data_IF_001304867786
#
_entry.id   IF_001304867786
#
_cell.length_a   1.000
_cell.length_b   1.000
_cell.length_c   1.000
_cell.angle_alpha   90.00
_cell.angle_beta   90.00
_cell.angle_gamma   90.00
#
_symmetry.space_group_name_H-M   'P 1'
#
loop_
_entity.id
_entity.type
_entity.pdbx_description
1 polymer ?
#
# COMPACT_ATOMS: atom_id res chain seq x y z
N UNK A 1 13.16 -11.18 -2.01
CA UNK A 1 11.80 -11.07 -2.24
C UNK A 1 10.75 -12.54 -2.30
N UNK A 2 10.13 -13.25 -2.27
CA UNK A 2 9.48 -14.11 -1.83
C UNK A 2 8.56 -13.86 -3.29
N UNK A 3 7.46 -13.10 -3.67
CA UNK A 3 6.71 -13.00 -4.81
C UNK A 3 7.24 -12.48 -6.08
N UNK A 4 6.56 -12.96 -7.09
CA UNK A 4 6.97 -12.09 -8.46
C UNK A 4 5.51 -11.63 -9.37
N UNK A 5 5.54 -11.37 -10.65
CA UNK A 5 4.64 -11.09 -11.58
C UNK A 5 4.97 -11.44 -12.76
N UNK A 6 3.91 -11.60 -13.60
CA UNK A 6 4.45 -12.04 -15.12
C UNK A 6 4.12 -10.78 -16.00
N UNK A 7 3.37 -9.83 -15.74
CA UNK A 7 3.68 -8.35 -16.31
C UNK A 7 3.96 -7.38 -15.64
N UNK A 8 4.91 -5.84 -16.74
CA UNK A 8 4.65 -4.33 -15.94
C UNK A 8 3.23 -4.01 -15.30
N UNK A 9 3.29 -3.33 -14.25
CA UNK A 9 2.03 -2.79 -14.07
C UNK A 9 0.95 -3.69 -13.53
N UNK A 10 1.25 -5.26 -13.43
CA UNK A 10 0.22 -6.09 -13.15
C UNK A 10 -0.09 -6.01 -11.77
N UNK A 11 -1.17 -5.85 -11.07
CA UNK A 11 -1.64 -5.95 -9.64
C UNK A 11 -1.43 -7.17 -9.16
N UNK A 12 -1.48 -8.47 -9.59
CA UNK A 12 -1.43 -9.94 -9.09
C UNK A 12 0.18 -10.17 -8.62
N UNK A 13 0.45 -10.57 -6.98
CA UNK A 13 1.81 -11.18 -6.82
C UNK A 13 1.48 -12.73 -6.43
N UNK A 14 2.29 -13.22 -7.07
CA UNK A 14 2.23 -14.46 -7.26
C UNK A 14 3.39 -15.22 -6.27
N UNK A 15 3.02 -15.97 -5.59
CA UNK A 15 4.15 -16.96 -4.47
C UNK A 15 5.16 -17.24 -5.29
N UNK A 16 6.40 -17.30 -5.03
CA UNK A 16 7.75 -18.04 -6.16
C UNK A 16 7.68 -19.29 -5.19
N UNK A 17 6.97 -20.08 -6.22
CA UNK A 17 7.33 -21.57 -6.25
C UNK A 17 7.53 -22.14 -7.98
N UNK A 18 8.15 -23.34 -8.31
CA UNK A 18 8.58 -24.75 -9.00
C UNK A 18 6.66 -24.15 -9.95
N UNK A 19 5.73 -24.63 -9.03
CA UNK A 19 4.68 -24.66 -9.44
C UNK A 19 3.84 -23.87 -10.00
N UNK A 20 4.04 -22.82 -9.18
CA UNK A 20 3.77 -21.27 -9.82
C UNK A 20 4.36 -21.10 -10.98
N UNK A 21 5.62 -20.71 -10.92
CA UNK A 21 5.97 -20.38 -12.26
C UNK A 21 6.30 -21.29 -13.05
N UNK A 22 5.88 -22.16 -13.33
CA UNK A 22 5.66 -23.21 -14.21
C UNK A 22 4.03 -22.76 -15.06
N UNK A 23 3.09 -22.68 -14.43
CA UNK A 23 1.69 -22.15 -14.55
C UNK A 23 1.69 -20.88 -15.17
N UNK A 24 2.56 -19.90 -14.27
CA UNK A 24 1.52 -18.27 -14.99
C UNK A 24 2.83 -18.29 -16.03
N UNK A 25 4.10 -18.96 -16.29
CA UNK A 25 5.07 -18.44 -17.24
C UNK A 25 5.23 -19.25 -18.32
N UNK A 26 4.67 -20.83 -18.64
CA UNK A 26 4.97 -21.74 -18.99
C UNK A 26 6.15 -22.07 -19.52
N UNK A 27 6.98 -22.01 -18.51
CA UNK A 27 8.51 -22.25 -19.06
C UNK A 27 9.04 -21.71 -19.99
N UNK A 28 8.53 -20.36 -20.64
CA UNK A 28 8.62 -19.93 -21.90
C UNK A 28 9.71 -18.91 -22.19
N UNK A 29 10.04 -18.11 -22.98
CA UNK A 29 10.74 -17.40 -23.09
C UNK A 29 9.40 -15.85 -23.08
N UNK A 30 9.66 -14.91 -22.47
CA UNK A 30 11.11 -14.19 -21.58
C UNK A 30 11.59 -14.56 -20.06
N UNK A 31 10.48 -15.03 -19.94
CA UNK A 31 10.63 -16.00 -18.47
C UNK A 31 11.77 -17.10 -18.37
N UNK A 32 12.36 -17.60 -19.34
CA UNK A 32 13.45 -18.87 -19.76
C UNK A 32 14.79 -18.14 -20.25
N UNK A 33 15.97 -17.91 -20.27
CA UNK A 33 16.54 -17.84 -20.55
C UNK A 33 17.91 -19.09 -20.83
N UNK A 34 18.57 -19.19 -21.72
CA UNK A 34 19.30 -20.29 -21.83
C UNK A 34 20.63 -20.03 -22.40
N UNK A 35 21.97 -19.54 -21.77
CA UNK A 35 23.26 -19.16 -21.78
C UNK A 35 23.87 -20.49 -22.59
N UNK A 36 25.04 -20.00 -23.09
CA UNK A 36 26.33 -20.83 -24.01
C UNK A 36 26.57 -22.23 -23.08
N UNK A 37 26.17 -22.60 -21.98
CA UNK A 37 26.69 -22.89 -21.14
C UNK A 37 25.79 -24.38 -21.08
N UNK A 38 24.18 -24.17 -21.87
CA UNK A 38 23.19 -24.71 -21.44
C UNK A 38 22.34 -24.44 -19.97
N UNK A 39 23.19 -24.02 -18.79
CA UNK A 39 22.18 -23.27 -17.73
C UNK A 39 21.32 -22.53 -18.17
N UNK A 40 20.32 -22.72 -17.18
CA UNK A 40 19.19 -21.55 -17.79
C UNK A 40 18.50 -20.37 -16.24
N UNK A 41 18.42 -19.69 -16.73
CA UNK A 41 17.94 -18.60 -15.47
C UNK A 41 16.17 -18.12 -16.01
N UNK A 42 15.91 -18.30 -14.75
CA UNK A 42 14.21 -17.70 -14.55
C UNK A 42 14.24 -16.33 -13.80
N UNK A 43 13.10 -15.68 -14.84
CA UNK A 43 13.29 -14.27 -14.88
C UNK A 43 11.88 -14.13 -14.87
N UNK A 44 11.56 -12.93 -14.28
CA UNK A 44 10.53 -12.58 -13.74
C UNK A 44 10.27 -10.98 -13.36
N UNK A 45 9.19 -10.41 -13.31
CA UNK A 45 9.25 -8.85 -12.89
C UNK A 45 9.39 -8.89 -11.43
N UNK A 46 9.72 -7.91 -10.08
CA UNK A 46 9.18 -7.48 -9.56
C UNK A 46 8.31 -6.75 -9.01
N UNK A 47 7.38 -7.10 -8.25
CA UNK A 47 5.32 -6.75 -7.90
C UNK A 47 5.94 -5.28 -7.65
N UNK A 48 6.76 -5.06 -6.71
CA UNK A 48 6.62 -3.78 -6.20
C UNK A 48 7.60 -2.56 -7.04
N UNK A 49 8.38 -2.84 -7.91
CA UNK A 49 9.31 -2.03 -8.52
C UNK A 49 9.09 -1.92 -10.23
N UNK A 50 8.51 -2.85 -10.67
CA UNK A 50 8.28 -3.71 -12.47
C UNK A 50 9.73 -3.71 -13.08
N UNK A 51 10.86 -3.74 -11.96
CA UNK A 51 11.83 -4.15 -12.47
C UNK A 51 12.20 -5.84 -12.84
N UNK A 52 12.92 -6.06 -13.28
CA UNK A 52 13.14 -7.49 -13.83
C UNK A 52 14.07 -7.67 -12.57
N UNK A 53 13.79 -9.48 -12.35
CA UNK A 53 14.51 -9.96 -11.41
C UNK A 53 14.27 -11.17 -11.68
N UNK A 54 15.35 -11.84 -11.43
CA UNK A 54 16.24 -13.39 -11.52
C UNK A 54 15.26 -14.01 -10.29
N UNK A 55 14.74 -15.50 -10.84
CA UNK A 55 14.18 -16.46 -9.29
C UNK A 55 15.36 -17.44 -9.33
N UNK A 56 16.05 -17.18 -7.71
CA UNK A 56 17.32 -18.11 -7.71
C UNK A 56 16.36 -19.54 -6.50
N UNK A 57 17.18 -20.46 -7.26
CA UNK A 57 17.10 -21.29 -6.30
C UNK A 57 15.87 -22.48 -6.68
N UNK A 58 15.08 -22.00 -7.90
CA UNK A 58 13.37 -22.21 -8.17
C UNK A 58 13.63 -23.72 -8.04
N UNK A 59 14.46 -24.16 -8.67
CA UNK A 59 14.22 -25.94 -9.32
C UNK A 59 15.94 -26.57 -8.57
N UNK A 60 16.15 -26.18 -7.29
CA UNK A 60 17.10 -26.77 -6.86
C UNK A 60 16.89 -28.22 -6.29
N UNK A 61 17.54 -29.46 -6.66
CA UNK A 61 17.45 -30.45 -6.02
C UNK A 61 16.93 -30.72 -4.39
N UNK A 62 16.60 -31.30 -3.91
CA UNK A 62 15.62 -30.89 -2.41
C UNK A 62 17.46 -31.70 -1.13
N UNK A 63 18.12 -32.08 -1.58
CA UNK A 63 19.61 -32.38 -0.95
C UNK A 63 20.38 -31.32 -0.91
N UNK A 64 20.22 -30.69 -1.77
CA UNK A 64 21.37 -28.91 -2.21
C UNK A 64 20.72 -27.86 -1.71
N UNK A 65 19.21 -27.78 -0.77
CA UNK A 65 18.28 -26.60 -0.47
C UNK A 65 18.73 -26.26 0.65
N UNK A 66 20.11 -25.38 0.36
CA UNK A 66 20.10 -24.13 1.63
C UNK A 66 19.53 -23.13 1.27
N UNK A 67 18.12 -22.86 1.63
CA UNK A 67 17.28 -21.76 1.46
C UNK A 67 16.16 -21.92 0.70
N UNK A 68 15.35 -21.38 0.91
CA UNK A 68 14.05 -20.95 0.08
C UNK A 68 14.06 -20.66 -1.26
N UNK A 69 13.73 -20.73 -2.60
CA UNK A 69 13.71 -19.49 -3.58
C UNK A 69 13.29 -18.46 -3.28
N UNK A 70 14.02 -17.21 -3.79
CA UNK A 70 13.78 -16.17 -3.81
C UNK A 70 14.27 -14.94 -5.42
N UNK A 71 13.42 -14.06 -5.33
CA UNK A 71 14.11 -13.06 -6.52
C UNK A 71 14.30 -12.14 -5.93
N UNK A 72 15.79 -12.09 -6.80
CA UNK A 72 16.59 -11.45 -6.78
C UNK A 72 16.21 -10.07 -8.39
N UNK A 73 16.58 -8.91 -7.52
CA UNK A 73 16.78 -7.90 -9.01
C UNK A 73 18.02 -8.22 -9.63
N UNK A 74 17.72 -7.60 -11.01
CA UNK A 74 18.59 -7.50 -12.09
C UNK A 74 19.04 -6.06 -12.85
N UNK A 75 19.78 -5.70 -12.67
CA UNK A 75 20.13 -4.00 -12.75
C UNK A 75 20.33 -3.97 -14.69
N UNK A 76 19.66 -4.44 -15.36
CA UNK A 76 19.79 -4.19 -16.98
C UNK A 76 18.20 -4.44 -17.22
N UNK A 77 17.42 -4.39 -18.42
CA UNK A 77 16.33 -4.84 -19.09
C UNK A 77 16.59 -5.90 -20.06
N UNK A 78 15.60 -6.57 -19.68
CA UNK A 78 15.14 -7.63 -19.99
C UNK A 78 14.14 -7.61 -21.24
N UNK A 79 15.03 -8.36 -22.91
CA UNK A 79 14.11 -7.86 -23.96
C UNK A 79 12.45 -8.85 -23.66
N UNK A 80 11.43 -8.02 -24.10
CA UNK A 80 10.06 -8.70 -24.17
C UNK A 80 9.33 -8.60 -22.46
N UNK A 81 10.68 -8.28 -21.53
CA UNK A 81 10.04 -8.96 -19.81
C UNK A 81 9.50 -7.25 -19.21
N UNK A 82 11.23 -6.44 -19.24
CA UNK A 82 10.56 -5.18 -18.33
C UNK A 82 11.81 -4.82 -18.83
N UNK A 83 11.76 -3.73 -18.82
CA UNK A 83 12.42 -2.21 -18.68
C UNK A 83 13.38 -2.36 -16.99
N UNK A 84 14.95 -2.10 -16.88
CA UNK A 84 15.41 -1.62 -15.65
C UNK A 84 15.18 0.15 -15.86
N UNK A 85 14.78 0.61 -14.41
CA UNK A 85 14.32 1.74 -14.27
C UNK A 85 14.86 2.03 -12.92
N UNK A 86 16.29 2.81 -12.77
CA UNK A 86 17.02 2.98 -11.54
C UNK A 86 16.68 3.79 -10.25
N UNK A 87 15.87 4.26 -10.57
CA UNK A 87 14.73 5.19 -9.81
C UNK A 87 14.17 4.50 -8.75
N UNK A 88 13.20 3.64 -9.78
CA UNK A 88 12.31 2.92 -9.29
C UNK A 88 12.92 1.61 -8.34
N UNK A 89 14.15 1.33 -8.95
CA UNK A 89 14.97 0.15 -7.99
C UNK A 89 15.43 0.55 -6.52
N UNK A 90 16.05 1.87 -6.40
CA UNK A 90 16.57 2.46 -5.49
C UNK A 90 15.69 2.98 -4.26
N UNK A 91 14.23 3.02 -5.11
CA UNK A 91 13.04 3.47 -4.54
C UNK A 91 12.90 1.48 -3.56
N UNK A 92 12.81 0.59 -4.17
CA UNK A 92 12.24 -0.67 -3.92
C UNK A 92 12.60 -0.69 -2.35
N UNK A 93 12.09 -1.65 -1.41
CA UNK A 93 12.19 -2.15 -0.66
C UNK A 93 13.04 -3.88 -0.53
N UNK A 94 12.98 -4.80 -1.66
CA UNK A 94 13.54 -5.67 -2.48
C UNK A 94 14.69 -5.55 -2.87
N UNK A 95 15.27 -4.54 -3.43
CA UNK A 95 16.28 -4.05 -4.34
C UNK A 95 17.65 -3.92 -3.22
N UNK A 96 17.37 -3.27 -2.40
CA UNK A 96 18.55 -2.96 -1.31
C UNK A 96 18.02 -2.59 0.19
N UNK A 97 18.05 -3.68 1.14
CA UNK A 97 18.01 -3.50 2.45
C UNK A 97 18.48 -2.41 2.93
N UNK A 98 19.53 -1.80 2.61
CA UNK A 98 20.70 -0.97 3.13
C UNK A 98 20.09 0.58 2.75
N UNK A 99 19.60 0.94 1.79
CA UNK A 99 19.68 1.57 1.30
C UNK A 99 18.17 2.24 0.48
N UNK A 100 17.61 3.00 0.64
CA UNK A 100 16.05 3.89 0.48
C UNK A 100 16.13 4.64 0.10
N UNK A 101 15.45 5.00 -1.33
CA UNK A 101 15.12 6.89 -1.92
C UNK A 101 13.75 6.64 -1.45
N UNK A 102 13.82 7.39 0.06
CA UNK A 102 12.18 7.67 0.51
C UNK A 102 12.00 9.24 0.33
N UNK A 103 12.74 9.61 0.32
CA UNK A 103 12.58 11.05 -0.51
C UNK A 103 12.50 11.51 -1.85
N UNK A 104 11.62 12.75 -1.72
CA UNK A 104 11.89 13.13 -3.46
C UNK A 104 10.36 12.81 -4.10
N UNK A 105 10.27 13.17 -5.24
CA UNK A 105 9.23 13.06 -6.52
C UNK A 105 9.82 12.48 -7.39
N UNK A 106 8.90 11.37 -8.18
CA UNK A 106 9.11 10.95 -9.34
C UNK A 106 8.48 11.60 -10.21
N UNK A 107 9.27 11.81 -11.41
CA UNK A 107 9.15 12.83 -12.95
C UNK A 107 7.81 12.71 -12.91
N UNK A 108 6.99 13.61 -13.41
CA UNK A 108 5.75 14.08 -13.82
C UNK A 108 4.95 12.79 -14.62
N UNK A 109 6.00 12.49 -15.61
CA UNK A 109 5.42 11.73 -16.73
C UNK A 109 5.81 10.30 -16.20
N UNK A 110 5.87 9.83 -15.08
CA UNK A 110 6.55 8.58 -14.78
C UNK A 110 5.56 7.44 -14.46
N UNK A 111 5.26 6.25 -15.44
CA UNK A 111 4.09 5.39 -15.73
C UNK A 111 3.99 5.28 -14.17
N UNK A 112 4.62 4.67 -13.21
CA UNK A 112 4.30 4.21 -12.49
C UNK A 112 3.69 5.21 -11.60
N UNK A 113 3.51 7.00 -11.20
CA UNK A 113 2.90 7.85 -11.18
C UNK A 113 1.63 7.52 -11.52
N UNK A 114 1.38 7.41 -13.00
CA UNK A 114 0.73 7.56 -13.96
C UNK A 114 -0.61 6.27 -12.99
N UNK A 115 0.41 5.00 -13.19
CA UNK A 115 -0.77 3.70 -12.81
C UNK A 115 -1.09 4.09 -11.04
N UNK A 116 -0.26 4.32 -10.56
CA UNK A 116 -1.17 4.49 -9.05
C UNK A 116 -2.04 5.74 -8.78
N UNK A 117 -1.92 6.86 -10.10
CA UNK A 117 -3.27 7.76 -10.11
C UNK A 117 -4.59 7.27 -10.32
N UNK A 118 -4.51 6.37 -11.70
CA UNK A 118 -5.37 5.71 -12.18
C UNK A 118 -5.65 4.84 -11.03
N UNK A 119 -5.07 3.81 -9.80
CA UNK A 119 -5.51 3.00 -9.33
C UNK A 119 -5.94 3.82 -8.50
N UNK A 120 -5.49 4.83 -7.69
CA UNK A 120 -5.93 5.85 -6.92
C UNK A 120 -7.68 6.03 -7.05
N UNK A 121 -7.77 6.33 -8.34
CA UNK A 121 -8.87 6.89 -9.28
C UNK A 121 -10.57 5.81 -9.46
N UNK A 122 -9.64 4.15 -9.95
CA UNK A 122 -10.93 3.18 -10.50
C UNK A 122 -10.80 2.30 -9.11
N UNK A 123 -10.44 2.35 -7.82
CA UNK A 123 -10.36 1.61 -6.91
C UNK A 123 -10.77 2.71 -5.77
N UNK A 124 -10.78 4.09 -5.29
CA UNK A 124 -10.90 4.45 -4.38
C UNK A 124 -12.12 4.02 -3.47
N UNK A 125 -13.28 3.10 -3.34
CA UNK A 125 -14.31 2.82 -2.72
C UNK A 125 -13.43 1.70 -1.89
N UNK A 126 -12.90 0.70 -2.57
CA UNK A 126 -11.97 -0.30 -2.32
C UNK A 126 -10.98 0.31 -0.95
N UNK A 127 -10.10 1.63 -1.68
CA UNK A 127 -9.04 2.09 -1.08
C UNK A 127 -9.70 2.94 0.43
N UNK A 128 -10.61 3.41 0.26
CA UNK A 128 -11.09 4.01 1.30
C UNK A 128 -11.70 2.69 2.33
N UNK A 129 -12.48 1.49 1.90
CA UNK A 129 -13.04 0.05 2.40
C UNK A 129 -11.33 -0.27 3.54
N UNK A 130 -9.95 0.22 2.67
CA UNK A 130 -9.09 -0.91 3.51
C UNK A 130 -8.76 -0.07 4.24
N UNK A 131 -9.19 1.62 4.29
CA UNK A 131 -8.71 2.22 5.17
C UNK A 131 -9.45 2.43 6.54
N UNK A 132 -10.58 2.02 6.23
CA UNK A 132 -11.96 1.83 7.33
C UNK A 132 -11.57 0.68 8.70
N UNK A 133 -11.33 -0.38 7.68
CA UNK A 133 -10.80 -1.69 7.80
C UNK A 133 -9.65 -1.58 8.96
N UNK A 134 -8.67 -0.76 8.21
CA UNK A 134 -7.41 -1.10 9.11
C UNK A 134 -6.84 -0.37 10.07
N UNK A 135 -7.26 1.61 10.25
CA UNK A 135 -7.81 2.16 11.37
C UNK A 135 -8.27 2.15 11.87
N UNK A 136 -9.92 1.70 11.70
CA UNK A 136 -11.09 1.35 12.33
C UNK A 136 -11.39 3.14 12.23
N UNK A 137 -11.39 3.96 11.62
CA UNK A 137 -11.75 5.10 11.08
C UNK A 137 -12.62 4.83 10.24
N UNK A 138 -14.08 5.42 10.05
CA UNK A 138 -14.88 5.62 9.22
C UNK A 138 -15.02 6.58 8.12
N UNK A 139 -14.71 6.51 6.78
CA UNK A 139 -14.51 7.81 6.07
C UNK A 139 -15.88 7.97 5.20
N UNK A 140 -16.71 9.21 5.90
CA UNK A 140 -17.91 9.93 4.73
C UNK A 140 -17.73 9.95 3.56
N UNK A 141 -18.35 10.14 2.95
CA UNK A 141 -17.88 10.92 1.17
C UNK A 141 -17.56 12.11 1.43
N UNK A 142 -17.98 13.05 1.69
CA UNK A 142 -17.02 14.22 2.07
C UNK A 142 -16.13 14.24 2.59
N UNK A 143 -15.32 13.82 3.43
CA UNK A 143 -14.39 13.04 4.65
C UNK A 143 -13.30 12.70 3.33
N UNK A 144 -13.87 11.89 2.45
CA UNK A 144 -13.08 11.27 1.42
C UNK A 144 -12.78 12.16 0.31
N UNK A 145 -13.74 12.58 0.08
CA UNK A 145 -13.54 13.76 -0.79
C UNK A 145 -12.12 14.81 -0.79
N UNK A 146 -12.39 15.03 0.41
CA UNK A 146 -11.50 16.41 1.44
C UNK A 146 -9.82 15.55 1.36
N UNK A 147 -9.88 14.11 1.51
CA UNK A 147 -8.58 13.75 1.60
C UNK A 147 -8.45 13.06 0.50
N UNK A 148 -9.01 12.93 -0.75
CA UNK A 148 -8.21 12.94 -2.20
C UNK A 148 -7.88 13.74 -2.61
N UNK A 149 -8.95 15.35 -2.61
CA UNK A 149 -7.90 16.81 -2.99
C UNK A 149 -6.69 16.87 -2.05
N UNK A 150 -6.45 16.60 -1.14
CA UNK A 150 -5.40 16.85 -0.43
C UNK A 150 -4.04 16.18 -1.36
N UNK A 151 -4.43 14.75 -1.33
CA UNK A 151 -3.67 13.68 -2.09
C UNK A 151 -3.58 14.33 -3.29
N UNK A 152 -4.08 14.71 -4.38
CA UNK A 152 -4.13 15.44 -5.58
C UNK A 152 -3.59 17.11 -5.74
N UNK A 153 -3.42 17.47 -4.66
CA UNK A 153 -3.23 18.92 -4.62
C UNK A 153 -1.69 18.85 -4.18
N UNK A 154 -1.32 17.42 -3.75
CA UNK A 154 -0.06 17.03 -3.33
C UNK A 154 0.99 15.80 -4.01
N UNK A 155 0.27 16.01 -5.27
CA UNK A 155 0.53 15.09 -6.44
C UNK A 155 0.92 13.44 -6.09
N UNK A 156 0.13 13.15 -5.02
CA UNK A 156 1.21 12.46 -4.28
C UNK A 156 0.96 10.95 -4.57
N UNK A 157 0.63 10.96 -5.73
CA UNK A 157 1.16 9.49 -6.52
C UNK A 157 2.19 9.62 -7.09
N UNK A 158 3.42 10.96 -6.98
CA UNK A 158 4.74 10.85 -7.56
C UNK A 158 5.76 10.51 -6.14
N UNK A 159 5.00 10.40 -4.75
CA UNK A 159 5.87 10.44 -4.05
C UNK A 159 6.60 9.26 -4.11
N UNK A 160 7.91 8.92 -4.06
CA UNK A 160 8.90 7.36 -4.15
C UNK A 160 8.07 6.78 -3.11
N UNK A 161 7.95 6.64 -1.77
CA UNK A 161 7.17 6.08 -1.39
C UNK A 161 5.51 5.45 -1.22
N UNK A 162 5.29 6.10 -2.40
CA UNK A 162 3.80 5.53 -2.78
C UNK A 162 4.24 4.85 -3.64
N UNK A 163 3.21 3.22 -3.15
CA UNK A 163 3.08 1.83 -3.78
C UNK A 163 1.55 1.58 -4.34
N UNK A 164 1.64 0.36 -4.82
CA UNK A 164 0.41 -0.41 -4.74
C UNK A 164 -0.46 -0.72 -3.70
N UNK A 165 0.55 -1.11 -2.30
CA UNK A 165 0.24 -1.95 -1.38
C UNK A 165 -0.26 -0.77 -0.60
N UNK A 166 0.00 0.21 -0.31
CA UNK A 166 0.12 1.89 0.59
C UNK A 166 -1.17 2.57 0.05
N UNK A 167 -1.76 2.51 -1.33
CA UNK A 167 -2.79 3.66 -1.40
C UNK A 167 -3.70 4.32 -0.30
N UNK A 168 -4.07 3.27 0.06
CA UNK A 168 -5.22 3.92 1.88
C UNK A 168 -4.34 4.69 2.53
N UNK A 169 -3.14 4.94 2.88
CA UNK A 169 -2.68 5.16 3.58
C UNK A 169 -1.94 6.68 3.50
N UNK A 170 -1.69 6.68 2.40
CA UNK A 170 -1.20 7.67 1.16
C UNK A 170 -2.02 8.94 0.95
N UNK A 171 -3.61 8.63 1.11
CA UNK A 171 -4.55 10.08 1.66
C UNK A 171 -4.28 10.30 2.87
N UNK A 172 -3.07 10.23 3.87
CA UNK A 172 -2.93 11.14 4.61
C UNK A 172 -1.36 11.34 5.13
N UNK A 173 -0.36 10.59 4.27
CA UNK A 173 0.99 10.65 4.17
C UNK A 173 1.31 12.09 4.46
N UNK A 174 0.95 13.63 4.07
CA UNK A 174 1.05 14.50 4.10
C UNK A 174 0.26 15.18 4.89
N UNK A 175 -0.74 14.82 5.13
CA UNK A 175 -2.39 15.33 6.25
C UNK A 175 -1.51 16.16 7.68
N UNK A 176 -1.71 17.05 8.04
CA UNK A 176 -1.71 17.50 9.10
C UNK A 176 -2.56 16.23 10.19
N UNK A 177 -2.81 16.83 11.57
CA UNK A 177 -3.39 15.91 12.31
C UNK A 177 -4.83 16.10 12.43
N UNK A 178 -5.72 15.24 12.29
CA UNK A 178 -6.95 15.18 11.90
C UNK A 178 -8.19 14.76 12.74
N UNK A 179 -9.15 15.69 13.36
CA UNK A 179 -9.74 15.96 13.99
C UNK A 179 -11.04 14.37 14.28
N UNK A 180 -11.25 13.78 15.44
CA UNK A 180 -11.29 12.65 15.54
C UNK A 180 -12.93 12.69 16.14
N UNK A 181 -13.43 14.10 16.75
CA UNK A 181 -14.91 14.66 17.68
C UNK A 181 -16.05 14.37 16.50
N UNK A 182 -17.11 13.52 16.16
CA UNK A 182 -17.85 13.61 15.10
C UNK A 182 -17.40 12.71 14.31
N UNK A 183 -16.41 11.92 14.30
CA UNK A 183 -16.02 10.42 13.76
C UNK A 183 -16.72 9.60 14.11
N UNK A 184 -16.71 8.81 13.34
CA UNK A 184 -16.95 7.10 13.41
C UNK A 184 -15.97 6.47 13.60
N UNK A 185 -16.34 5.85 14.99
CA UNK A 185 -15.09 4.51 15.32
C UNK A 185 -15.63 3.39 15.04
N UNK A 186 -14.79 2.14 14.00
CA UNK A 186 -15.65 0.37 13.96
C UNK A 186 -15.26 0.59 15.99
N UNK A 187 -16.74 -0.26 15.90
CA UNK A 187 -16.72 -1.04 17.37
C UNK A 187 -15.71 -2.51 17.30
N UNK A 188 -15.53 -2.83 18.47
CA UNK A 188 -14.07 -3.75 18.50
C UNK A 188 -12.82 -3.56 17.98
N UNK A 189 -12.74 -2.36 16.92
CA UNK A 189 -11.47 -1.67 17.10
C UNK A 189 -10.05 -1.43 18.27
N UNK A 190 -8.83 -1.33 18.27
CA UNK A 190 -8.03 -0.64 19.27
C UNK A 190 -7.91 0.48 19.25
N UNK A 191 -8.19 1.57 18.15
CA UNK A 191 -8.92 2.76 18.08
C UNK A 191 -9.81 2.83 18.98
N UNK A 192 -11.17 1.97 19.20
CA UNK A 192 -12.00 2.59 19.99
C UNK A 192 -12.03 1.86 21.50
N UNK A 193 -11.01 0.83 21.91
CA UNK A 193 -10.76 0.86 23.26
C UNK A 193 -9.48 1.92 23.35
N UNK A 194 -8.88 2.34 23.04
CA UNK A 194 -7.79 3.55 23.35
C UNK A 194 -8.86 4.55 23.48
N UNK A 195 -9.53 4.81 23.05
CA UNK A 195 -10.39 6.15 23.25
C UNK A 195 -11.29 6.05 24.43
N UNK A 196 -11.39 4.56 24.87
CA UNK A 196 -12.57 4.61 26.23
C UNK A 196 -11.78 4.60 27.32
N UNK A 197 -10.13 5.12 27.36
CA UNK A 197 -9.60 5.16 28.53
C UNK A 197 -9.58 6.71 28.20
N UNK A 198 -10.14 7.13 27.59
CA UNK A 198 -9.86 8.78 27.87
C UNK A 198 -11.17 9.82 28.72
N UNK A 199 -11.33 10.06 29.91
CA UNK A 199 -11.84 10.60 30.88
C UNK A 199 -13.02 11.58 30.07
N UNK A 200 -12.27 12.48 28.99
CA UNK A 200 -12.88 13.66 28.71
C UNK A 200 -13.58 13.13 27.15
N UNK A 201 -13.97 11.88 26.68
CA UNK A 201 -14.29 11.35 25.46
C UNK A 201 -15.43 10.69 25.80
N UNK A 202 -16.54 10.50 25.07
CA UNK A 202 -17.69 9.73 24.58
C UNK A 202 -17.73 8.97 23.63
N UNK A 203 -17.96 7.66 23.81
CA UNK A 203 -18.45 7.02 22.31
C UNK A 203 -19.69 6.32 22.63
N UNK A 204 -20.66 7.25 21.77
CA UNK A 204 -22.13 6.95 21.76
C UNK A 204 -22.78 6.09 20.69
N UNK A 205 -22.90 4.93 20.67
CA UNK A 205 -23.66 4.37 19.46
C UNK A 205 -24.42 5.09 18.28
N UNK A 206 -23.98 5.02 16.70
CA UNK A 206 -24.24 5.28 15.88
C UNK A 206 -25.03 4.60 14.61
N UNK A 207 -24.52 3.69 14.93
CA UNK A 207 -24.90 2.46 13.51
C UNK A 207 -24.16 0.90 13.84
N UNK A 208 -24.41 0.05 13.36
CA UNK A 208 -24.69 -1.16 14.19
C UNK A 208 -23.44 -1.93 14.43
N UNK A 209 -22.27 -1.94 13.84
CA UNK A 209 -20.56 -1.52 13.71
C UNK A 209 -20.05 -0.03 13.97
N UNK A 210 -20.50 0.72 14.28
CA UNK A 210 -20.16 2.24 14.70
C UNK A 210 -19.98 2.65 15.77
N UNK A 211 -19.49 3.63 16.71
CA UNK A 211 -19.53 4.58 17.63
C UNK A 211 -19.25 5.94 16.88
N UNK A 212 -19.56 6.78 17.26
CA UNK A 212 -19.48 8.42 17.23
C UNK A 212 -18.92 9.11 18.48
N UNK A 213 -17.76 9.13 18.05
CA UNK A 213 -16.76 10.29 19.23
C UNK A 213 -17.53 11.41 19.56
N UNK A 214 -17.47 11.47 20.90
CA UNK A 214 -18.25 12.74 21.51
C UNK A 214 -17.41 13.36 22.54
N UNK A 215 -17.94 14.70 23.08
CA UNK A 215 -16.94 15.02 24.59
C UNK A 215 -18.13 14.64 25.92
N UNK A 216 -16.97 14.89 26.69
CA UNK A 216 -18.14 14.77 27.94
C UNK A 216 -18.31 16.07 28.40
N UNK A 217 -19.34 16.77 28.54
CA UNK A 217 -19.76 18.06 28.99
C UNK A 217 -19.85 18.74 27.88
N UNK A 218 -19.69 20.08 28.40
CA UNK A 218 -19.41 21.38 27.20
C UNK A 218 -18.53 21.85 26.91
N UNK A 219 -16.81 21.31 27.54
CA UNK A 219 -15.81 22.09 27.38
C UNK A 219 -15.28 21.91 25.90
N UNK A 220 -14.54 22.71 25.29
CA UNK A 220 -13.78 21.90 23.73
C UNK A 220 -12.86 20.87 24.37
N UNK A 221 -13.08 20.08 22.76
CA UNK A 221 -12.04 18.79 23.07
C UNK A 221 -10.82 18.56 22.16
N UNK A 222 -10.06 19.31 22.22
CA UNK A 222 -9.10 19.20 21.06
C UNK A 222 -8.43 17.33 20.84
N UNK A 223 -9.10 16.54 20.43
CA UNK A 223 -8.67 15.17 19.94
C UNK A 223 -8.27 14.92 18.58
N UNK A 224 -7.07 14.45 18.02
CA UNK A 224 -6.72 14.33 16.82
C UNK A 224 -6.47 13.24 16.68
N UNK A 225 -6.10 12.70 15.30
CA UNK A 225 -5.33 11.56 15.18
C UNK A 225 -3.94 11.84 13.79
N UNK A 226 -3.13 11.53 14.12
CA UNK A 226 -1.95 11.24 13.04
C UNK A 226 -1.88 10.25 12.87
N UNK A 227 -1.37 10.16 11.34
CA UNK A 227 -1.20 9.00 10.23
C UNK A 227 0.64 9.49 9.86
N UNK A 228 1.73 8.89 11.05
CA UNK A 228 3.00 8.98 11.26
C UNK A 228 3.76 7.53 10.79
N UNK A 229 5.58 8.13 10.18
CA UNK A 229 6.11 7.20 10.81
C UNK A 229 5.94 6.16 9.92
N UNK A 230 6.17 5.86 8.45
CA UNK A 230 6.02 4.74 7.59
C UNK A 230 7.29 3.79 8.02
N UNK A 231 7.21 2.48 7.85
CA UNK A 231 8.04 1.68 8.75
C UNK A 231 7.76 0.43 7.49
N UNK A 232 9.20 0.18 6.85
CA UNK A 232 9.06 -1.59 6.43
C UNK A 232 10.04 -2.25 6.84
N UNK A 233 9.75 -3.47 6.72
CA UNK A 233 10.36 -4.29 7.70
C UNK A 233 10.78 -5.88 6.59
N UNK A 234 11.80 -6.47 5.92
CA UNK A 234 11.68 -7.74 5.59
C UNK A 234 12.01 -9.01 6.45
N UNK A 235 10.87 -9.77 6.53
CA UNK A 235 10.89 -10.55 7.30
C UNK A 235 10.67 -11.88 6.02
N UNK A 236 11.75 -12.82 6.46
CA UNK A 236 11.70 -14.38 5.66
C UNK A 236 11.11 -14.03 4.33
N UNK A 237 12.01 -12.69 3.27
CA UNK A 237 12.15 -12.66 1.90
C UNK A 237 11.07 -11.48 1.56
N UNK A 238 9.54 -11.55 2.63
CA UNK A 238 8.72 -10.67 2.95
C UNK A 238 8.79 -9.05 3.07
N UNK A 239 8.48 -8.41 2.50
CA UNK A 239 8.38 -7.05 2.95
C UNK A 239 6.84 -6.65 3.77
N UNK A 240 6.73 -6.47 5.15
CA UNK A 240 5.79 -5.78 5.91
C UNK A 240 5.60 -3.90 5.77
N UNK A 241 5.16 -3.87 4.93
CA UNK A 241 4.96 -2.13 5.35
C UNK A 241 4.02 -1.64 6.63
N UNK A 242 4.38 -1.01 7.06
CA UNK A 242 3.34 -0.47 8.40
C UNK A 242 3.42 1.00 8.43
N UNK A 243 2.27 1.66 9.08
CA UNK A 243 2.37 2.97 9.56
C UNK A 243 1.68 2.94 11.18
N UNK A 244 2.12 4.14 11.84
CA UNK A 244 1.76 4.65 13.12
C UNK A 244 0.53 5.48 13.24
N UNK A 245 -0.48 4.99 13.76
CA UNK A 245 -1.51 5.58 14.20
C UNK A 245 -1.39 6.53 15.51
N UNK A 246 -1.12 7.97 15.79
CA UNK A 246 -0.88 8.38 16.65
C UNK A 246 -2.19 8.90 16.98
N UNK A 247 -2.66 9.01 18.76
CA UNK A 247 -3.54 9.93 18.68
C UNK A 247 -3.37 10.99 19.95
N UNK A 248 -3.57 12.14 19.43
CA UNK A 248 -3.11 13.38 20.05
C UNK A 248 -4.84 14.17 20.92
N UNK A 249 -4.31 14.40 22.29
CA UNK A 249 -5.25 14.76 23.25
C UNK A 249 -4.04 16.25 23.54
N UNK A 250 -4.68 17.52 23.34
CA UNK A 250 -4.25 19.19 23.53
C UNK A 250 -2.75 19.01 22.61
N UNK A 251 -2.74 18.63 21.50
CA UNK A 251 -1.80 17.91 21.11
C UNK A 251 -0.43 17.24 21.44
N UNK A 252 -0.98 16.80 22.62
CA UNK A 252 -0.15 15.39 23.08
C UNK A 252 -0.15 13.82 23.14
N UNK A 253 0.92 13.37 22.42
CA UNK A 253 0.45 11.95 22.69
C UNK A 253 -0.48 10.85 23.41
N UNK A 254 -1.30 10.71 23.09
CA UNK A 254 -1.96 9.30 24.03
C UNK A 254 -1.36 8.32 23.62
N UNK A 255 -0.64 7.69 24.97
CA UNK A 255 0.01 6.33 25.48
C UNK A 255 0.46 5.53 23.96
N UNK A 256 0.88 4.73 23.72
CA UNK A 256 1.69 3.74 22.45
C UNK A 256 0.39 3.90 21.37
N UNK A 257 1.24 3.86 20.36
CA UNK A 257 0.62 4.23 18.50
C UNK A 257 0.19 3.19 18.26
N UNK A 258 -1.08 3.22 17.71
CA UNK A 258 -1.25 1.85 17.24
C UNK A 258 -0.54 1.67 15.87
N UNK A 259 -0.39 0.19 15.67
CA UNK A 259 -0.03 0.10 14.28
C UNK A 259 -0.95 -0.36 13.05
N UNK A 260 -0.42 0.39 12.02
CA UNK A 260 -1.29 0.10 10.76
C UNK A 260 -0.93 -0.63 9.74
N UNK A 261 -1.28 -1.88 8.85
CA UNK A 261 -0.34 -2.80 7.88
C UNK A 261 -0.98 -2.20 6.41
N UNK A 262 0.28 -1.77 5.79
CA UNK A 262 -0.12 -1.97 4.27
C UNK A 262 -0.08 -2.85 3.56
N UNK A 263 -1.61 -3.65 3.66
CA UNK A 263 -1.37 -5.10 2.93
C UNK A 263 -2.01 -5.23 1.68
N UNK A 264 -2.11 -3.72 1.17
CA UNK A 264 -3.00 -3.59 0.06
C UNK A 264 -4.06 -4.07 -0.56
N UNK A 265 -4.82 -4.75 0.60
CA UNK A 265 -6.88 -5.67 0.50
C UNK A 265 -7.44 -5.14 -0.26
N UNK A 266 -7.27 -3.54 -0.83
CA UNK A 266 -7.81 -3.07 -1.85
C UNK A 266 -7.78 -3.62 -2.91
N UNK A 267 -6.31 -4.16 -3.52
CA UNK A 267 -6.47 -4.83 -4.65
C UNK A 267 -7.20 -6.15 -5.01
N UNK A 268 -7.69 -7.05 -3.90
CA UNK A 268 -8.78 -7.83 -3.91
C UNK A 268 -10.01 -7.54 -3.64
N UNK A 269 -10.87 -7.36 -4.50
CA UNK A 269 -12.07 -7.07 -4.07
C UNK A 269 -13.23 -6.43 -4.79
N UNK A 270 -14.60 -6.72 -4.87
CA UNK A 270 -15.68 -6.39 -5.81
C UNK A 270 -16.37 -4.97 -4.98
N UNK A 271 -16.70 -3.87 -5.99
CA UNK A 271 -17.14 -2.27 -5.46
C UNK A 271 -18.62 -2.91 -5.41
N UNK A 272 -18.66 -1.92 -4.38
CA UNK A 272 -19.94 -2.13 -3.17
C UNK A 272 -20.79 -0.68 -4.21
N UNK A 273 -22.52 -0.92 -3.56
CA UNK A 273 -23.07 0.61 -4.05
C UNK A 273 -23.09 1.92 -3.34
N UNK A 274 -22.32 2.02 -2.46
CA UNK A 274 -21.69 2.83 -1.79
C UNK A 274 -20.50 3.44 -2.65
N UNK A 275 -19.70 2.39 -2.84
CA UNK A 275 -18.80 2.18 -3.75
C UNK A 275 -18.92 2.79 -5.18
N UNK A 276 -20.29 3.12 -5.43
CA UNK A 276 -20.41 4.05 -6.84
C UNK A 276 -20.13 5.92 -6.23
N UNK A 277 -21.05 6.41 -5.22
CA UNK A 277 -20.56 7.52 -4.80
C UNK A 277 -18.77 8.01 -4.51
N UNK A 278 -18.10 6.93 -3.77
CA UNK A 278 -16.60 7.06 -4.13
C UNK A 278 -16.24 7.27 -5.74
N UNK A 279 -16.36 6.40 -6.15
CA UNK A 279 -16.32 6.07 -7.28
C UNK A 279 -16.52 7.97 -8.50
N UNK A 280 -17.44 8.24 -8.11
CA UNK A 280 -17.73 9.09 -8.56
C UNK A 280 -17.87 10.57 -8.46
N UNK A 281 -16.85 10.40 -6.79
CA UNK A 281 -16.22 11.34 -6.17
C UNK A 281 -14.49 11.74 -6.57
N UNK A 282 -14.31 10.20 -6.95
CA UNK A 282 -12.70 9.87 -7.59
C UNK A 282 -12.78 10.48 -9.23
N UNK A 283 -13.74 9.78 -9.82
CA UNK A 283 -13.70 10.54 -11.08
C UNK A 283 -13.74 12.35 -11.72
N UNK A 284 -14.52 12.88 -10.55
CA UNK A 284 -15.00 14.38 -10.50
C UNK A 284 -13.48 15.20 -10.15
N UNK A 285 -12.86 14.37 -8.67
CA UNK A 285 -11.50 14.99 -7.99
C UNK A 285 -10.20 14.58 -9.31
N UNK A 286 -9.92 13.46 -9.80
CA UNK A 286 -8.73 13.08 -10.25
C UNK A 286 -9.28 13.08 -11.95
N UNK A 287 -10.43 13.37 -12.42
CA UNK A 287 -10.70 13.41 -13.79
C UNK A 287 -10.37 12.66 -14.06
N UNK A 288 -10.81 12.04 -15.75
CA UNK A 288 -10.72 10.98 -17.20
C UNK A 288 -8.72 11.72 -17.48
N UNK A 289 -7.65 10.58 -17.10
CA UNK A 289 -6.95 10.10 -17.70
C UNK A 289 -7.28 9.74 -18.92
N UNK A 290 -7.10 10.94 -20.30
CA UNK A 290 -7.27 10.49 -21.39
C UNK A 290 -6.21 9.47 -21.58
N UNK A 291 -6.88 8.36 -22.63
CA UNK A 291 -6.02 7.17 -22.90
C UNK A 291 -4.71 7.67 -23.71
#
# INVERSE_FOLDING_TARGET
MDVFKTHVRELLAIPISDENFGQYTGLRPPFVSVHADNKRTFLAICPECDNPIQLVGLFRNQEDAAGRPYGRHVRHSVPNLARYDEDEYLACPYADPRYRKDDGRRPVNSPKGAMLRTLMRDRFDLIVADWERSAGIHMSVDYARRMLEGWKVNSGWLYYVANMHNLPWMLFFAAPAQPLVGRWIRKGSGLQRKLETLDRVRLGDVAPWYVQVSRVGNAYLDLSFLLWHRRIVIRDEHAEETFLLRILLDGKPVGRDLLVHADGRYLEGAHSRRGQRLLAVADEVLGHVRP
#
